data_IF_087486185762
#
_entry.id   IF_087486185762
#
_cell.length_a   1.000
_cell.length_b   1.000
_cell.length_c   1.000
_cell.angle_alpha   90.00
_cell.angle_beta   90.00
_cell.angle_gamma   90.00
#
_symmetry.space_group_name_H-M   'P 1'
#
loop_
_entity.id
_entity.type
_entity.pdbx_description
1 polymer ?
#
# COMPACT_ATOMS: atom_id res chain seq x y z
N UNK A 1 50.71 -1.70 -77.58
CA UNK A 1 49.83 -1.14 -77.29
C UNK A 1 49.63 -2.58 -76.34
N UNK A 2 49.46 -2.02 -74.83
CA UNK A 2 48.64 -2.71 -73.83
C UNK A 2 47.65 -2.65 -73.13
N UNK A 3 46.53 -3.29 -73.10
CA UNK A 3 45.36 -2.84 -72.72
C UNK A 3 45.10 -3.48 -71.32
N UNK A 4 45.17 -2.10 -69.96
CA UNK A 4 45.15 -2.25 -69.42
C UNK A 4 43.86 -2.46 -68.55
N UNK A 5 43.37 -3.98 -68.36
CA UNK A 5 41.64 -4.11 -67.69
C UNK A 5 41.60 -3.40 -65.89
N UNK A 6 40.95 -2.43 -65.75
CA UNK A 6 40.61 -1.91 -64.33
C UNK A 6 39.65 -2.82 -63.94
N UNK A 7 39.80 -3.80 -62.90
CA UNK A 7 37.94 -4.27 -62.26
C UNK A 7 37.94 -3.51 -60.96
N UNK A 8 37.00 -3.30 -61.22
CA UNK A 8 36.10 -2.02 -60.08
C UNK A 8 35.09 -3.91 -59.11
N UNK A 9 35.97 -3.30 -58.08
CA UNK A 9 34.99 -4.42 -57.18
C UNK A 9 34.23 -3.26 -56.25
N UNK A 10 33.11 -3.23 -56.78
CA UNK A 10 31.66 -2.79 -55.86
C UNK A 10 31.31 -3.84 -54.44
N UNK A 11 31.77 -3.15 -53.10
CA UNK A 11 31.45 -3.87 -51.76
C UNK A 11 30.41 -3.60 -51.95
N UNK A 12 29.41 -4.33 -51.90
CA UNK A 12 28.08 -4.33 -50.82
C UNK A 12 28.35 -4.24 -49.31
N UNK A 13 28.06 -3.56 -48.87
CA UNK A 13 27.92 -3.76 -47.01
C UNK A 13 26.23 -3.66 -46.84
N UNK A 14 25.64 -4.70 -46.52
CA UNK A 14 24.67 -5.25 -45.57
C UNK A 14 25.16 -4.18 -44.34
N UNK A 15 24.02 -3.07 -44.36
CA UNK A 15 24.40 -2.39 -42.51
C UNK A 15 23.15 -3.20 -41.60
N UNK A 16 23.76 -4.38 -41.00
CA UNK A 16 22.10 -4.48 -40.50
C UNK A 16 22.40 -3.20 -38.94
N UNK A 17 21.16 -2.36 -39.61
CA UNK A 17 20.93 -1.85 -38.13
C UNK A 17 20.08 -2.58 -37.19
N UNK A 18 21.01 -2.44 -36.53
CA UNK A 18 20.25 -3.19 -34.91
C UNK A 18 19.55 -1.97 -34.21
N UNK A 19 18.05 -2.10 -34.62
CA UNK A 19 17.05 -1.21 -33.62
C UNK A 19 17.31 -1.36 -32.44
N UNK A 20 18.27 -1.15 -31.73
CA UNK A 20 17.92 -1.20 -30.08
C UNK A 20 16.65 -0.38 -29.77
N UNK A 21 15.57 -1.68 -29.51
CA UNK A 21 14.09 -0.49 -29.23
C UNK A 21 14.47 -0.59 -27.12
N UNK A 22 15.17 0.75 -27.30
CA UNK A 22 15.22 1.40 -25.38
C UNK A 22 13.83 1.17 -24.89
N UNK A 23 13.52 -0.15 -24.29
CA UNK A 23 12.56 0.06 -23.19
C UNK A 23 13.02 0.97 -22.52
N UNK A 24 12.00 2.31 -22.60
CA UNK A 24 11.62 3.08 -21.20
C UNK A 24 10.97 2.47 -20.42
N UNK A 25 11.28 1.39 -19.28
CA UNK A 25 10.79 1.41 -18.16
C UNK A 25 10.72 2.22 -17.41
N UNK A 26 9.15 2.82 -17.59
CA UNK A 26 8.55 4.12 -16.83
C UNK A 26 8.78 3.79 -15.46
N UNK A 27 10.02 4.30 -14.66
CA UNK A 27 10.20 4.17 -13.66
C UNK A 27 9.10 4.78 -12.71
N UNK A 28 7.57 3.73 -12.81
CA UNK A 28 6.76 4.37 -12.21
C UNK A 28 7.01 4.35 -10.24
N UNK A 29 7.59 5.20 -9.77
CA UNK A 29 7.47 5.28 -8.28
C UNK A 29 6.16 4.54 -7.69
N UNK A 30 6.56 3.55 -6.62
CA UNK A 30 5.85 2.65 -6.22
C UNK A 30 4.86 3.72 -5.31
N UNK A 31 3.65 3.77 -5.33
CA UNK A 31 2.84 4.40 -4.42
C UNK A 31 2.23 3.72 -3.17
N UNK A 32 3.30 4.03 -2.27
CA UNK A 32 3.46 3.95 -1.07
C UNK A 32 2.16 3.19 -0.39
N UNK A 33 0.98 4.24 0.05
CA UNK A 33 -0.12 4.52 0.08
C UNK A 33 -0.82 4.69 -0.42
N UNK A 34 -2.23 3.94 -0.79
CA UNK A 34 -3.15 3.71 -1.79
C UNK A 34 -4.30 3.87 -1.04
N UNK A 35 -4.88 4.73 0.50
CA UNK A 35 -6.00 5.05 1.03
C UNK A 35 -6.00 4.51 2.34
N UNK A 36 -6.60 5.19 3.09
CA UNK A 36 -6.96 5.05 4.50
C UNK A 36 -7.60 3.43 4.56
N UNK A 37 -7.04 2.43 5.07
CA UNK A 37 -7.52 1.36 5.52
C UNK A 37 -8.36 0.88 7.06
N UNK A 38 -8.39 2.08 7.79
CA UNK A 38 -9.34 2.24 9.27
C UNK A 38 -8.85 3.58 9.68
N UNK A 39 -10.01 3.69 10.61
CA UNK A 39 -9.58 4.46 11.68
C UNK A 39 -9.94 3.76 13.06
N UNK A 40 -9.11 3.37 14.15
CA UNK A 40 -9.04 2.59 15.05
C UNK A 40 -8.98 3.67 16.79
N UNK A 41 -10.31 3.84 17.23
CA UNK A 41 -9.65 4.69 18.33
C UNK A 41 -10.45 4.35 19.95
N UNK A 42 -10.03 4.37 21.25
CA UNK A 42 -9.93 3.82 22.18
C UNK A 42 -11.46 4.84 22.82
N UNK A 43 -12.04 3.97 23.79
CA UNK A 43 -13.48 4.59 24.32
C UNK A 43 -13.81 3.87 25.52
N UNK A 44 -14.02 4.28 26.13
CA UNK A 44 -14.38 3.49 27.39
C UNK A 44 -15.61 2.31 27.49
N UNK A 45 -16.57 2.48 26.55
CA UNK A 45 -17.20 1.56 25.96
C UNK A 45 -17.80 0.99 24.44
N UNK A 46 -17.04 0.06 23.71
CA UNK A 46 -17.15 -0.04 22.79
C UNK A 46 -18.87 -0.22 22.15
N UNK A 47 -19.41 -1.18 22.96
CA UNK A 47 -20.78 -1.87 22.40
C UNK A 47 -22.02 -0.44 22.96
N UNK A 48 -21.82 0.53 23.56
CA UNK A 48 -22.20 1.81 23.83
C UNK A 48 -22.04 1.96 22.98
N UNK A 49 -20.71 2.81 22.66
CA UNK A 49 -20.71 3.62 21.25
C UNK A 49 -21.21 3.07 20.05
N UNK A 50 -20.64 1.82 20.02
CA UNK A 50 -21.75 1.31 18.59
C UNK A 50 -23.18 1.67 18.65
N UNK A 51 -23.30 1.33 19.31
CA UNK A 51 -24.72 1.54 19.50
C UNK A 51 -25.20 3.00 19.60
N UNK A 52 -25.02 3.82 19.84
CA UNK A 52 -24.77 5.56 19.98
C UNK A 52 -25.10 5.68 18.28
N UNK A 53 -23.74 4.91 17.63
CA UNK A 53 -23.62 5.90 15.95
C UNK A 53 -24.45 4.72 15.52
N UNK A 54 -24.81 3.77 15.69
CA UNK A 54 -26.39 2.76 14.76
C UNK A 54 -27.45 3.97 15.16
N UNK A 55 -27.73 4.25 16.42
CA UNK A 55 -28.69 4.82 16.38
C UNK A 55 -29.05 6.35 15.87
N UNK A 56 -27.74 6.83 16.15
CA UNK A 56 -27.79 8.31 15.80
C UNK A 56 -27.88 8.83 14.17
N UNK A 57 -26.83 7.97 13.99
CA UNK A 57 -25.99 8.05 12.67
C UNK A 57 -26.16 6.95 11.29
N UNK A 58 -27.12 5.66 11.51
CA UNK A 58 -27.29 5.00 11.07
C UNK A 58 -25.73 3.75 10.41
N UNK A 59 -24.84 3.75 11.24
CA UNK A 59 -23.88 2.69 11.15
C UNK A 59 -24.59 1.23 11.13
N UNK A 60 -24.16 0.36 10.25
CA UNK A 60 -24.11 -0.87 9.92
C UNK A 60 -23.63 -1.69 11.04
N UNK A 61 -23.43 -1.51 12.68
CA UNK A 61 -22.29 -2.04 13.47
C UNK A 61 -22.41 -3.09 13.87
N UNK A 62 -21.41 -3.79 13.65
CA UNK A 62 -21.30 -5.47 14.54
C UNK A 62 -20.45 -4.90 15.90
N UNK A 63 -20.53 -6.24 16.63
CA UNK A 63 -19.08 -5.87 17.61
C UNK A 63 -17.91 -4.92 17.44
N UNK A 64 -17.52 -5.49 16.69
CA UNK A 64 -16.03 -4.84 16.21
C UNK A 64 -16.10 -3.75 15.46
N UNK A 65 -17.24 -3.00 15.18
CA UNK A 65 -17.35 -1.50 14.52
C UNK A 65 -18.16 -2.15 12.74
N UNK A 66 -17.43 -0.71 11.76
CA UNK A 66 -18.65 -0.93 10.89
C UNK A 66 -17.21 -0.97 10.02
N UNK A 67 -17.93 -0.83 8.52
CA UNK A 67 -16.74 -0.72 7.05
C UNK A 67 -17.61 -0.06 6.64
N UNK A 68 -16.84 0.65 6.01
CA UNK A 68 -17.47 1.83 4.65
C UNK A 68 -16.73 1.49 3.31
N UNK A 69 -17.30 1.04 2.49
CA UNK A 69 -17.20 0.72 0.98
C UNK A 69 -16.95 1.84 0.38
N UNK A 70 -15.97 1.88 -0.41
CA UNK A 70 -15.80 2.65 -1.18
C UNK A 70 -15.09 1.79 -2.80
N UNK A 71 -15.04 2.68 -3.95
CA UNK A 71 -14.42 2.26 -5.12
C UNK A 71 -13.17 3.35 -5.43
N UNK A 72 -12.48 2.50 -6.33
CA UNK A 72 -11.28 3.45 -6.43
C UNK A 72 -11.30 4.24 -7.74
N UNK A 73 -10.95 5.88 -7.87
CA UNK A 73 -11.08 6.37 -8.47
C UNK A 73 -11.19 6.21 -10.06
N UNK A 74 -9.39 5.58 -10.40
CA UNK A 74 -9.05 5.35 -11.35
C UNK A 74 -9.58 4.03 -12.32
N UNK A 75 -10.10 2.77 -11.18
CA UNK A 75 -10.69 1.70 -11.81
C UNK A 75 -12.00 1.32 -10.79
N UNK A 76 -13.11 2.12 -11.14
CA UNK A 76 -14.53 1.63 -10.32
C UNK A 76 -14.69 0.01 -10.17
N UNK A 77 -14.49 -0.83 -10.57
CA UNK A 77 -14.24 -2.33 -10.73
C UNK A 77 -13.79 -2.84 -9.37
N UNK A 78 -12.65 -1.87 -8.73
CA UNK A 78 -11.66 -2.04 -7.65
C UNK A 78 -12.84 -1.48 -6.54
N UNK A 79 -12.87 -2.48 -5.30
CA UNK A 79 -13.18 -2.07 -4.42
C UNK A 79 -12.47 -2.02 -3.01
N UNK A 80 -12.38 -1.15 -2.33
CA UNK A 80 -11.83 -0.71 -1.12
C UNK A 80 -12.84 -0.88 -0.28
N UNK A 81 -12.18 -0.95 1.64
CA UNK A 81 -13.05 -0.71 2.16
C UNK A 81 -11.96 -0.42 3.54
N UNK A 82 -13.08 0.92 4.21
CA UNK A 82 -12.48 1.68 5.31
C UNK A 82 -13.35 1.13 6.63
N UNK A 83 -12.35 0.22 7.68
CA UNK A 83 -12.78 0.02 9.09
C UNK A 83 -13.01 1.37 9.89
N UNK A 84 -13.89 1.04 10.63
CA UNK A 84 -14.13 2.18 11.70
C UNK A 84 -14.41 1.39 12.99
N UNK A 85 -13.53 1.33 13.84
CA UNK A 85 -13.31 0.07 15.06
C UNK A 85 -12.92 1.10 16.13
N UNK A 86 -14.11 1.25 17.59
CA UNK A 86 -13.63 0.94 19.13
C UNK A 86 -13.66 0.63 19.34
N UNK A 87 -11.91 0.78 20.59
CA UNK A 87 -11.22 -0.41 21.32
C UNK A 87 -11.70 0.08 22.63
N UNK A 88 -11.72 -1.19 23.21
CA UNK A 88 -11.62 -0.50 25.22
C UNK A 88 -10.44 0.32 25.35
N UNK A 89 -10.29 0.99 26.18
CA UNK A 89 -9.35 2.09 26.57
C UNK A 89 -8.38 1.43 26.93
N UNK A 90 -7.96 0.37 27.77
CA UNK A 90 -7.32 -0.44 28.49
C UNK A 90 -6.69 -1.59 27.12
N UNK A 91 -6.96 -1.16 26.25
CA UNK A 91 -6.25 -2.16 25.17
C UNK A 91 -5.16 -1.71 25.01
N UNK A 92 -3.96 -3.03 24.47
CA UNK A 92 -2.96 -3.09 24.34
C UNK A 92 -2.34 -2.86 23.13
N UNK A 93 -3.77 -3.08 21.78
CA UNK A 93 -3.20 -3.28 20.32
C UNK A 93 -2.29 -2.03 20.41
N UNK A 94 -2.88 -1.01 20.96
CA UNK A 94 -1.97 0.53 20.38
C UNK A 94 -0.86 0.72 20.69
N UNK A 95 -0.60 -0.43 21.84
CA UNK A 95 1.15 -0.39 22.43
C UNK A 95 2.29 -0.71 21.11
N UNK A 96 3.40 0.37 21.02
CA UNK A 96 3.89 1.14 22.39
C UNK A 96 3.36 2.56 22.50
N UNK A 97 2.44 2.79 21.45
CA UNK A 97 2.12 4.53 21.30
C UNK A 97 0.80 4.59 22.50
N UNK A 98 0.72 5.82 22.90
CA UNK A 98 0.29 6.16 24.01
C UNK A 98 -1.11 7.01 23.48
N UNK A 99 -0.97 7.33 22.57
CA UNK A 99 -2.39 8.04 21.88
C UNK A 99 -3.42 7.06 22.11
N UNK A 100 -4.54 7.64 22.04
CA UNK A 100 -5.99 6.96 22.02
C UNK A 100 -6.88 6.46 20.58
N UNK A 101 -5.82 6.80 19.70
CA UNK A 101 -6.17 6.55 18.00
C UNK A 101 -4.93 5.72 17.01
N UNK A 102 -5.52 4.82 16.38
CA UNK A 102 -4.36 4.47 15.33
C UNK A 102 -5.14 4.45 13.66
N UNK A 103 -4.30 4.81 13.18
CA UNK A 103 -4.79 4.72 11.31
C UNK A 103 -4.23 3.78 10.53
N UNK A 104 -5.21 3.02 10.33
CA UNK A 104 -4.65 2.24 9.13
C UNK A 104 -4.41 2.35 7.46
N UNK A 105 -3.32 2.39 7.00
CA UNK A 105 -3.32 2.89 5.94
C UNK A 105 -3.23 1.80 4.69
N UNK A 106 -3.84 1.65 3.84
CA UNK A 106 -3.68 0.49 2.77
C UNK A 106 -2.52 0.91 1.70
N UNK A 107 -1.67 -0.64 1.33
CA UNK A 107 -0.70 -0.61 0.85
C UNK A 107 -0.72 -1.53 -0.45
N UNK A 108 0.06 -1.15 -1.45
CA UNK A 108 -0.21 -2.93 -2.54
C UNK A 108 0.87 -3.52 -2.35
N UNK A 109 2.05 -3.43 -1.70
CA UNK A 109 2.97 -4.47 -1.77
C UNK A 109 3.95 -4.09 -0.11
N UNK A 110 3.33 -4.53 0.68
CA UNK A 110 3.28 -4.51 2.62
C UNK A 110 5.11 -4.65 1.96
N UNK A 111 5.74 -6.04 1.56
CA UNK A 111 7.05 -6.56 2.05
C UNK A 111 7.97 -5.57 1.19
N UNK A 112 7.88 -5.29 -0.14
CA UNK A 112 8.79 -4.17 -0.56
C UNK A 112 8.89 -2.54 -0.11
N UNK A 113 7.60 -2.40 0.62
CA UNK A 113 7.50 -1.04 1.13
C UNK A 113 8.18 -0.74 2.89
N UNK A 114 8.02 -2.21 3.09
CA UNK A 114 8.78 -2.49 4.98
C UNK A 114 10.56 -2.32 4.75
N UNK A 115 10.75 -3.38 3.42
CA UNK A 115 12.40 -3.18 3.34
C UNK A 115 12.62 -1.72 2.78
N UNK A 116 11.79 -0.71 2.56
CA UNK A 116 11.98 0.52 1.71
C UNK A 116 12.36 1.19 3.32
N UNK A 117 10.82 1.06 4.11
CA UNK A 117 10.82 1.55 5.67
C UNK A 117 12.36 1.24 6.44
N UNK A 118 12.76 0.68 6.29
CA UNK A 118 14.47 -0.65 7.18
C UNK A 118 15.45 0.48 6.67
N UNK A 119 15.46 0.68 5.20
CA UNK A 119 16.86 1.73 5.13
C UNK A 119 16.22 3.24 5.31
N UNK A 120 15.02 3.34 5.16
CA UNK A 120 14.53 4.99 5.82
C UNK A 120 15.08 5.23 7.15
N UNK A 121 15.12 3.63 7.95
CA UNK A 121 15.39 4.34 9.52
C UNK A 121 14.13 3.94 10.56
N UNK A 122 12.97 3.94 9.48
CA UNK A 122 11.76 4.00 10.43
C UNK A 122 11.42 2.70 11.11
N UNK A 123 10.87 3.16 12.47
CA UNK A 123 10.95 1.84 13.34
C UNK A 123 9.48 1.49 12.82
N UNK A 124 9.87 -0.43 12.82
CA UNK A 124 8.90 -1.31 12.69
C UNK A 124 8.86 -2.21 13.90
N UNK A 125 7.57 -2.08 14.38
CA UNK A 125 7.16 -2.45 16.37
C UNK A 125 7.00 -4.10 16.35
N UNK A 126 6.89 -4.83 14.96
CA UNK A 126 6.47 -6.07 15.02
C UNK A 126 7.20 -6.32 13.65
N UNK A 127 6.29 -7.90 13.21
CA UNK A 127 6.64 -8.51 12.18
C UNK A 127 5.82 -8.34 11.00
N UNK A 128 5.92 -8.85 10.06
CA UNK A 128 4.30 -9.08 8.64
C UNK A 128 3.42 -10.21 9.49
N UNK A 129 2.15 -9.99 9.63
CA UNK A 129 1.29 -10.90 10.02
C UNK A 129 0.11 -11.38 8.46
N UNK A 130 0.37 -12.69 8.29
CA UNK A 130 -0.78 -12.99 6.90
C UNK A 130 -1.95 -13.66 7.83
N UNK A 131 -3.05 -13.03 7.08
CA UNK A 131 -4.49 -13.21 7.21
C UNK A 131 -5.21 -13.74 5.99
N UNK A 132 -6.23 -14.42 6.43
CA UNK A 132 -7.07 -14.29 4.82
C UNK A 132 -7.67 -13.56 4.33
N UNK A 133 -7.57 -12.56 5.37
CA UNK A 133 -7.99 -10.62 4.59
C UNK A 133 -7.00 -10.16 4.55
N UNK A 134 -5.22 -10.43 4.42
CA UNK A 134 -4.72 -9.84 4.11
C UNK A 134 -3.26 -9.85 4.86
N UNK A 135 -2.35 -8.59 4.42
CA UNK A 135 -1.25 -8.68 5.54
C UNK A 135 -0.83 -7.48 6.33
N UNK A 136 -0.31 -7.66 7.59
CA UNK A 136 -0.35 -6.29 8.25
C UNK A 136 1.02 -6.40 9.12
N UNK A 137 1.36 -5.03 9.19
CA UNK A 137 2.55 -4.61 10.27
C UNK A 137 2.55 -3.29 10.38
N UNK A 138 2.63 -3.19 11.79
CA UNK A 138 3.11 -2.27 12.79
C UNK A 138 3.75 -1.07 12.58
N UNK A 139 4.17 0.45 12.17
CA UNK A 139 5.33 1.19 12.30
C UNK A 139 5.16 2.36 13.20
N UNK A 140 6.35 2.95 13.67
CA UNK A 140 5.72 3.97 14.71
C UNK A 140 6.02 5.43 13.35
N UNK A 141 5.08 6.61 13.38
CA UNK A 141 5.99 7.79 13.19
C UNK A 141 6.79 8.30 13.72
N UNK A 142 7.21 10.09 13.23
CA UNK A 142 7.61 11.01 14.33
C UNK A 142 7.26 11.27 15.59
N UNK A 143 5.78 11.22 16.02
CA UNK A 143 4.97 11.64 17.28
C UNK A 143 4.99 10.31 17.44
N UNK A 144 5.26 9.13 17.65
CA UNK A 144 5.39 7.85 18.26
C UNK A 144 3.72 7.38 18.31
N UNK A 145 2.81 7.84 16.85
CA UNK A 145 1.72 7.48 17.09
C UNK A 145 2.37 6.00 16.12
N UNK A 146 1.26 4.55 16.89
CA UNK A 146 1.42 3.84 16.13
C UNK A 146 0.15 3.65 14.35
N UNK A 147 0.72 3.02 13.74
CA UNK A 147 0.66 3.20 12.42
C UNK A 147 0.52 1.66 12.47
N UNK A 148 -1.09 0.89 11.67
CA UNK A 148 -1.03 0.29 10.95
C UNK A 148 -0.80 0.18 9.63
N UNK A 149 -0.11 -0.93 8.70
CA UNK A 149 0.11 -0.47 7.28
C UNK A 149 -0.36 -2.03 7.01
N UNK A 150 -1.87 -2.22 5.73
CA UNK A 150 -2.26 -3.25 5.20
C UNK A 150 -2.26 -3.73 3.95
N UNK A 151 -2.22 -4.67 3.54
CA UNK A 151 -1.62 -4.77 2.30
C UNK A 151 -3.20 -6.05 1.97
N UNK A 152 -4.47 -5.50 1.46
CA UNK A 152 -5.80 -6.04 1.50
C UNK A 152 -5.19 -7.52 0.76
N UNK A 153 -6.24 -8.80 1.05
CA UNK A 153 -5.80 -9.50 -0.02
C UNK A 153 -7.19 -9.79 -0.80
N UNK A 154 -7.31 -9.45 -2.10
CA UNK A 154 -8.57 -8.94 -3.48
C UNK A 154 -8.74 -10.30 -3.54
#
# INVERSE_FOLDING_TARGET
MSLTITLIATSFQLGFAFKTTISNKKNTKMKKVTGIGGVFFKCKDPKAVNEWYKTHLGFDTTPYGTSFEWRDIDDSTKKGLTQWNPFKEDTKYFAPSTKDFMINYRVENLEALVEELKKENVTIVDKIETYDYGKFVHILDLEGNKIQLWEPKD
#
